data_IF_600504549042
#
_entry.id   IF_600504549042
#
_cell.length_a   1.000
_cell.length_b   1.000
_cell.length_c   1.000
_cell.angle_alpha   90.00
_cell.angle_beta   90.00
_cell.angle_gamma   90.00
#
_symmetry.space_group_name_H-M   'P 1'
#
loop_
_entity.id
_entity.type
_entity.pdbx_description
1 polymer ?
#
# COMPACT_ATOMS: atom_id res chain seq x y z
N UNK A 1 -7.73 -2.12 -43.77
CA UNK A 1 -7.37 -2.49 -42.24
C UNK A 1 -5.89 -2.71 -42.21
N UNK A 2 -4.73 -2.34 -43.57
CA UNK A 2 -3.40 -2.98 -42.71
C UNK A 2 -2.75 -1.90 -42.64
N UNK A 3 -2.94 -1.10 -42.50
CA UNK A 3 -1.78 -0.09 -42.34
C UNK A 3 -2.01 0.54 -40.68
N UNK A 4 -2.76 0.43 -39.78
CA UNK A 4 -3.14 0.48 -38.55
C UNK A 4 -2.89 -0.53 -37.87
N UNK A 5 -2.27 -1.56 -38.26
CA UNK A 5 -2.34 -2.33 -37.02
C UNK A 5 0.01 -2.65 -37.32
N UNK A 6 0.37 -1.97 -38.23
CA UNK A 6 1.95 -1.57 -38.27
C UNK A 6 2.64 -0.44 -37.08
N UNK A 7 1.12 0.52 -37.11
CA UNK A 7 2.19 1.64 -36.36
C UNK A 7 1.40 1.64 -35.04
N UNK A 8 0.49 0.38 -34.17
CA UNK A 8 0.80 -0.44 -32.78
C UNK A 8 1.77 -0.80 -32.42
N UNK A 9 2.41 -1.94 -33.11
CA UNK A 9 3.45 -2.72 -33.56
C UNK A 9 4.63 -1.92 -33.01
N UNK A 10 4.50 -0.57 -34.02
CA UNK A 10 6.14 -0.02 -33.55
C UNK A 10 6.24 0.88 -32.24
N UNK A 11 4.87 1.11 -31.66
CA UNK A 11 5.16 1.62 -30.76
C UNK A 11 5.28 0.87 -29.32
N UNK A 12 5.20 -0.47 -29.14
CA UNK A 12 5.55 -1.45 -28.45
C UNK A 12 7.00 -1.54 -28.42
N UNK A 13 7.55 -1.35 -29.55
CA UNK A 13 8.88 -1.69 -29.73
C UNK A 13 10.08 -0.42 -29.33
N UNK A 14 9.42 0.62 -29.56
CA UNK A 14 10.15 2.22 -28.87
C UNK A 14 9.56 2.01 -27.29
N UNK A 15 8.77 2.21 -26.30
CA UNK A 15 8.58 1.64 -25.33
C UNK A 15 9.69 0.61 -24.44
N UNK A 16 9.65 -1.01 -25.11
CA UNK A 16 10.91 -1.36 -24.77
C UNK A 16 12.29 -1.22 -24.31
N UNK A 17 12.56 -0.54 -25.62
CA UNK A 17 13.99 -0.12 -25.90
C UNK A 17 14.32 1.69 -24.70
N UNK A 18 13.24 1.97 -24.51
CA UNK A 18 13.26 3.07 -23.16
C UNK A 18 13.45 2.39 -22.23
N UNK A 19 13.20 1.24 -21.70
CA UNK A 19 12.92 0.86 -20.27
C UNK A 19 14.49 0.09 -20.46
N UNK A 20 14.77 -0.44 -21.31
CA UNK A 20 16.29 -1.00 -20.97
C UNK A 20 17.25 -0.03 -20.80
N UNK A 21 17.51 0.99 -21.54
CA UNK A 21 18.45 1.97 -21.26
C UNK A 21 18.23 2.41 -19.75
N UNK A 22 17.40 3.12 -19.49
CA UNK A 22 17.51 3.32 -18.02
C UNK A 22 18.01 2.41 -16.70
N UNK A 23 17.93 1.36 -17.66
CA UNK A 23 18.45 0.52 -16.21
C UNK A 23 20.22 -0.47 -15.67
N UNK A 24 20.16 0.70 -17.53
CA UNK A 24 22.36 0.61 -17.29
C UNK A 24 22.61 1.53 -16.67
N UNK A 25 21.81 2.77 -16.34
CA UNK A 25 22.40 3.97 -15.92
C UNK A 25 22.46 3.65 -14.39
N UNK A 26 21.48 3.26 -13.76
CA UNK A 26 21.61 2.94 -12.41
C UNK A 26 22.31 2.37 -11.80
N UNK A 27 22.46 0.98 -12.53
CA UNK A 27 23.52 0.23 -11.90
C UNK A 27 25.17 0.94 -12.39
N UNK A 28 25.24 1.14 -13.22
CA UNK A 28 26.91 2.41 -12.98
C UNK A 28 26.83 3.13 -12.15
N UNK A 29 26.04 3.88 -11.32
CA UNK A 29 25.82 4.95 -10.53
C UNK A 29 26.12 4.58 -9.20
N UNK A 30 25.92 3.50 -8.92
CA UNK A 30 26.06 2.72 -7.73
C UNK A 30 27.43 2.01 -7.14
N UNK A 31 28.64 1.87 -8.42
CA UNK A 31 29.96 1.11 -7.98
C UNK A 31 31.04 1.85 -8.18
N UNK A 32 30.84 3.45 -7.91
CA UNK A 32 31.82 4.31 -7.43
C UNK A 32 31.54 5.27 -6.31
N UNK A 33 31.85 5.09 -5.56
CA UNK A 33 31.35 5.41 -3.93
C UNK A 33 31.32 4.64 -2.83
N UNK A 34 33.03 4.35 -3.03
CA UNK A 34 34.07 4.23 -2.09
C UNK A 34 35.51 4.32 -2.31
N UNK A 35 36.12 4.84 -0.81
CA UNK A 35 37.42 6.06 -1.16
C UNK A 35 37.21 6.91 -1.04
N UNK A 36 36.98 7.91 0.50
CA UNK A 36 37.52 8.48 0.98
C UNK A 36 37.54 8.72 2.66
N UNK A 37 39.38 8.41 3.30
CA UNK A 37 39.10 8.46 4.78
C UNK A 37 39.05 9.44 5.59
N UNK A 38 38.87 9.04 6.92
CA UNK A 38 38.34 9.76 8.44
C UNK A 38 40.39 10.06 8.38
N UNK A 39 40.01 11.24 9.24
CA UNK A 39 41.41 11.89 10.00
C UNK A 39 41.86 12.44 9.03
N UNK A 40 41.65 14.17 9.33
CA UNK A 40 42.40 15.08 9.45
C UNK A 40 42.17 16.50 10.29
N UNK A 41 43.12 16.75 11.06
CA UNK A 41 42.23 17.56 12.43
C UNK A 41 42.39 19.13 11.72
N UNK A 42 41.44 20.44 11.66
CA UNK A 42 41.61 21.74 11.90
C UNK A 42 42.66 22.40 11.75
N UNK A 43 43.83 23.10 11.02
CA UNK A 43 44.54 24.02 11.39
C UNK A 43 44.03 25.16 11.15
N UNK A 44 44.73 26.13 11.72
CA UNK A 44 44.09 27.53 12.04
C UNK A 44 44.90 28.36 11.15
N UNK A 45 44.64 29.07 10.48
CA UNK A 45 45.19 30.09 9.88
C UNK A 45 44.69 31.22 9.48
N UNK A 46 45.27 32.35 10.36
CA UNK A 46 45.01 33.74 10.75
C UNK A 46 45.93 34.26 9.13
N UNK A 47 44.88 35.56 8.52
CA UNK A 47 45.89 36.26 7.75
C UNK A 47 45.20 37.29 8.05
N UNK A 48 45.23 38.21 8.65
CA UNK A 48 45.49 39.85 8.72
C UNK A 48 44.39 40.54 7.78
N UNK A 49 43.78 41.76 8.73
CA UNK A 49 44.03 43.01 8.25
C UNK A 49 43.04 43.43 7.62
N UNK A 50 42.05 44.45 8.15
CA UNK A 50 41.56 45.84 7.91
C UNK A 50 40.68 45.97 8.67
N UNK A 51 41.29 47.34 9.37
CA UNK A 51 40.35 47.77 10.55
C UNK A 51 39.89 48.27 9.45
N UNK A 52 37.99 47.96 9.68
CA UNK A 52 36.74 48.62 9.48
C UNK A 52 35.94 48.33 10.99
N UNK A 53 34.98 49.21 11.83
CA UNK A 53 34.60 49.09 12.53
C UNK A 53 33.20 48.44 12.14
N UNK A 54 33.15 47.05 12.02
CA UNK A 54 31.91 46.13 11.43
C UNK A 54 30.93 46.71 12.27
N UNK A 55 30.30 47.40 12.62
CA UNK A 55 29.33 48.09 13.47
C UNK A 55 27.81 46.60 12.85
N UNK A 56 28.63 45.68 13.79
CA UNK A 56 27.84 44.50 13.51
C UNK A 56 26.80 44.72 14.19
N UNK A 57 25.37 45.44 13.44
CA UNK A 57 24.98 45.93 14.43
C UNK A 57 23.83 44.75 14.75
N UNK A 58 23.95 44.81 16.20
CA UNK A 58 23.19 44.27 17.33
C UNK A 58 21.55 44.23 16.78
N UNK A 59 21.19 44.22 15.92
CA UNK A 59 19.73 44.24 15.46
C UNK A 59 19.13 42.54 15.32
N UNK A 60 19.73 41.96 15.65
CA UNK A 60 19.09 40.72 16.31
C UNK A 60 19.69 40.11 17.57
N UNK A 61 18.50 40.59 18.58
CA UNK A 61 18.89 40.05 19.43
C UNK A 61 18.35 38.54 19.55
N UNK A 62 19.43 37.92 20.11
CA UNK A 62 19.58 36.02 20.36
C UNK A 62 18.36 35.96 21.03
N UNK A 63 17.10 36.14 20.09
CA UNK A 63 15.84 35.83 20.82
C UNK A 63 15.94 33.90 19.95
N UNK A 64 16.17 33.09 20.98
CA UNK A 64 16.50 31.76 21.14
C UNK A 64 15.67 31.31 20.24
N UNK A 65 15.99 30.95 18.88
CA UNK A 65 14.72 30.58 17.47
C UNK A 65 14.94 29.06 18.09
N UNK A 66 13.70 28.71 19.27
CA UNK A 66 13.11 27.55 19.21
C UNK A 66 13.42 26.63 17.81
N UNK A 67 14.21 25.86 17.78
CA UNK A 67 14.32 24.96 16.40
C UNK A 67 13.41 24.08 16.43
N UNK A 68 12.15 24.69 15.33
CA UNK A 68 11.36 23.47 15.47
C UNK A 68 11.74 22.67 14.21
N UNK A 69 12.55 21.43 14.58
CA UNK A 69 13.25 20.17 13.95
C UNK A 69 11.92 19.50 13.23
N UNK A 70 11.02 19.23 14.26
CA UNK A 70 10.24 18.23 14.33
C UNK A 70 8.69 18.89 13.96
N UNK A 71 7.88 17.89 12.63
CA UNK A 71 6.73 18.89 12.50
C UNK A 71 5.75 19.17 13.82
N UNK A 72 5.70 18.21 14.39
CA UNK A 72 4.68 18.09 15.74
C UNK A 72 5.23 19.05 17.11
N UNK A 73 6.09 20.04 16.83
CA UNK A 73 6.56 20.92 17.94
C UNK A 73 5.55 22.44 17.62
N UNK A 74 4.95 22.56 16.64
CA UNK A 74 4.15 23.38 15.85
C UNK A 74 3.38 23.75 15.36
N UNK A 75 2.73 22.15 15.01
CA UNK A 75 0.98 22.00 14.52
C UNK A 75 0.49 21.56 15.05
N UNK A 76 -0.81 21.88 14.95
CA UNK A 76 -1.75 21.90 15.98
C UNK A 76 -2.20 20.18 16.02
N UNK A 77 -1.64 19.43 15.13
CA UNK A 77 -2.25 18.18 14.95
C UNK A 77 -0.51 17.10 14.87
N UNK A 78 -0.32 15.75 16.14
CA UNK A 78 0.75 14.98 15.00
C UNK A 78 0.69 14.33 14.08
N UNK A 79 1.85 14.86 14.09
CA UNK A 79 2.31 13.39 12.63
C UNK A 79 3.37 12.04 13.02
N UNK A 80 2.61 10.97 13.07
CA UNK A 80 3.59 9.84 12.97
C UNK A 80 4.27 9.19 11.61
N UNK A 81 5.21 9.02 11.28
CA UNK A 81 5.73 8.12 10.08
C UNK A 81 4.77 6.76 10.39
N UNK A 82 4.40 6.46 9.67
CA UNK A 82 3.93 4.90 9.69
C UNK A 82 5.18 3.88 9.31
N UNK A 83 5.31 3.14 10.36
CA UNK A 83 6.13 1.94 10.39
C UNK A 83 5.95 1.30 9.05
N UNK A 84 6.15 0.97 8.14
CA UNK A 84 6.29 0.25 6.97
C UNK A 84 7.21 -0.94 7.00
N UNK A 85 6.37 -2.12 7.47
CA UNK A 85 6.82 -3.95 7.13
C UNK A 85 7.29 -3.77 5.74
N UNK A 86 8.66 -4.57 6.19
CA UNK A 86 10.08 -4.69 4.87
C UNK A 86 8.89 -5.57 3.77
N UNK A 87 9.33 -5.12 2.90
CA UNK A 87 8.25 -6.00 1.62
C UNK A 87 8.56 -7.52 1.49
N UNK A 88 9.23 -7.94 1.80
CA UNK A 88 9.63 -9.46 1.96
C UNK A 88 8.25 -10.03 3.34
N UNK A 89 8.10 -9.35 4.03
CA UNK A 89 7.38 -9.95 5.25
C UNK A 89 5.68 -9.61 4.77
N UNK A 90 5.94 -7.72 3.92
CA UNK A 90 4.07 -7.89 2.80
C UNK A 90 3.74 -8.66 2.62
N UNK A 91 3.64 -10.00 2.41
CA UNK A 91 3.04 -11.18 1.37
C UNK A 91 1.58 -11.23 0.97
N UNK A 92 1.38 -10.40 1.48
CA UNK A 92 -0.38 -10.95 2.22
C UNK A 92 -1.17 -12.34 2.29
N UNK A 93 -0.40 -13.18 2.49
CA UNK A 93 -0.81 -14.61 2.99
C UNK A 93 -1.20 -14.37 4.17
N UNK A 94 -2.23 -15.06 4.79
CA UNK A 94 -2.90 -15.30 6.10
C UNK A 94 -2.01 -16.31 7.10
N UNK A 95 -1.96 -17.34 6.06
CA UNK A 95 -0.71 -18.64 6.50
C UNK A 95 0.63 -18.37 5.84
N UNK A 96 2.06 -18.45 6.99
CA UNK A 96 2.82 -17.90 6.87
C UNK A 96 3.72 -19.27 6.44
N UNK A 97 2.89 -20.39 6.80
CA UNK A 97 3.99 -21.92 6.12
C UNK A 97 3.18 -22.52 5.22
N UNK A 98 3.42 -23.51 4.50
CA UNK A 98 3.14 -24.09 3.77
C UNK A 98 1.83 -25.25 3.97
N UNK A 99 1.83 -25.69 5.16
CA UNK A 99 1.31 -26.64 5.92
C UNK A 99 1.72 -27.61 6.66
N UNK A 100 1.26 -28.55 7.07
CA UNK A 100 1.66 -29.81 7.90
C UNK A 100 1.89 -30.78 6.76
N UNK A 101 2.97 -31.88 7.12
CA UNK A 101 2.75 -32.78 6.05
C UNK A 101 2.63 -34.18 7.19
N UNK A 102 2.45 -35.06 6.54
CA UNK A 102 2.59 -36.61 7.01
C UNK A 102 4.00 -37.05 6.90
N UNK A 103 4.52 -37.25 7.77
CA UNK A 103 5.84 -37.68 8.37
C UNK A 103 6.23 -39.23 7.44
N UNK A 104 4.94 -40.19 7.37
CA UNK A 104 5.26 -41.47 6.88
C UNK A 104 5.07 -41.30 5.47
N UNK A 105 4.18 -40.44 5.23
CA UNK A 105 4.64 -40.48 3.94
C UNK A 105 5.57 -40.18 2.95
N UNK A 106 5.69 -41.22 1.68
CA UNK A 106 6.52 -41.44 0.57
C UNK A 106 7.04 -39.69 -0.26
N UNK A 107 8.25 -39.72 -0.01
CA UNK A 107 8.83 -39.04 -1.32
C UNK A 107 8.07 -38.70 -2.63
N UNK A 108 7.79 -37.96 -3.26
CA UNK A 108 6.71 -38.10 -4.52
C UNK A 108 7.15 -38.81 -5.60
N UNK A 109 8.61 -38.93 -6.17
CA UNK A 109 8.89 -39.65 -7.22
C UNK A 109 8.84 -41.09 -6.69
N UNK A 110 9.35 -41.64 -5.55
CA UNK A 110 9.18 -42.72 -5.07
C UNK A 110 7.33 -43.87 -4.59
N UNK A 111 6.39 -43.29 -4.84
CA UNK A 111 5.46 -43.77 -4.70
C UNK A 111 5.04 -44.58 -5.92
N UNK A 112 5.60 -43.86 -7.28
CA UNK A 112 6.01 -44.66 -8.52
C UNK A 112 6.60 -45.77 -8.89
N UNK A 113 7.11 -46.44 -7.89
CA UNK A 113 8.28 -47.34 -7.75
C UNK A 113 7.72 -48.70 -7.48
N UNK A 114 7.39 -50.33 -8.06
CA UNK A 114 6.58 -51.49 -7.89
C UNK A 114 7.97 -51.61 -6.69
N UNK A 115 9.31 -51.76 -6.91
CA UNK A 115 10.12 -52.63 -6.37
C UNK A 115 9.94 -51.89 -4.85
N UNK A 116 9.80 -50.68 -3.94
CA UNK A 116 9.11 -50.20 -2.86
C UNK A 116 8.33 -51.17 -2.32
N UNK A 117 7.29 -51.10 -2.99
CA UNK A 117 6.09 -51.44 -2.08
C UNK A 117 6.36 -53.29 -2.30
N UNK A 118 7.86 -53.64 -2.64
CA UNK A 118 7.89 -54.86 -2.21
C UNK A 118 9.70 -55.16 -1.24
N UNK A 119 9.80 -53.91 -0.72
CA UNK A 119 10.84 -53.45 -0.18
C UNK A 119 10.81 -54.33 1.53
N UNK A 120 11.90 -54.62 2.30
CA UNK A 120 12.02 -54.80 3.32
C UNK A 120 11.75 -52.93 4.12
N UNK A 121 10.84 -53.18 5.27
CA UNK A 121 10.35 -51.97 5.78
C UNK A 121 11.67 -50.95 6.33
N UNK A 122 12.73 -51.52 6.59
CA UNK A 122 13.91 -50.91 6.90
C UNK A 122 14.39 -49.98 5.59
N UNK A 123 14.32 -50.58 4.43
CA UNK A 123 14.10 -49.48 3.29
C UNK A 123 13.09 -48.36 2.58
N UNK A 124 11.79 -49.58 3.61
CA UNK A 124 10.61 -48.53 2.56
C UNK A 124 10.74 -47.67 3.87
N UNK A 125 11.46 -47.22 4.87
CA UNK A 125 11.88 -46.10 6.06
C UNK A 125 11.99 -45.10 5.32
N UNK A 126 13.38 -45.18 4.95
CA UNK A 126 14.01 -44.50 4.21
C UNK A 126 14.00 -43.52 3.37
N UNK A 127 12.70 -43.81 2.30
CA UNK A 127 12.37 -43.49 1.58
C UNK A 127 10.55 -42.24 2.00
N UNK A 128 10.66 -42.03 3.31
CA UNK A 128 9.45 -41.31 3.90
C UNK A 128 10.26 -40.30 4.09
N UNK A 129 9.38 -39.10 4.20
CA UNK A 129 9.09 -37.72 4.60
C UNK A 129 10.00 -37.46 5.34
N UNK A 130 9.95 -38.33 6.58
CA UNK A 130 10.81 -38.31 8.03
C UNK A 130 12.52 -37.81 7.52
N UNK A 131 12.83 -38.54 7.02
CA UNK A 131 14.21 -38.97 6.62
C UNK A 131 14.44 -38.15 5.07
N UNK A 132 13.45 -37.49 4.57
CA UNK A 132 13.84 -36.61 3.25
C UNK A 132 14.11 -35.34 3.54
N UNK A 133 15.24 -34.86 2.50
CA UNK A 133 15.83 -33.35 2.65
C UNK A 133 14.27 -32.80 2.98
N UNK A 134 14.24 -31.23 3.37
CA UNK A 134 13.89 -30.12 3.41
C UNK A 134 13.00 -29.82 2.01
N UNK A 135 13.94 -30.10 0.85
CA UNK A 135 13.39 -29.49 -0.57
C UNK A 135 12.75 -30.71 -0.74
N UNK A 136 12.90 -32.17 -0.56
CA UNK A 136 11.83 -33.11 -1.18
C UNK A 136 10.52 -32.97 -0.34
N UNK A 137 10.64 -32.38 0.90
CA UNK A 137 9.38 -32.13 1.55
C UNK A 137 8.42 -31.10 0.86
N UNK A 138 9.68 -30.01 0.51
CA UNK A 138 8.45 -28.83 -0.02
C UNK A 138 7.98 -28.90 -1.55
N UNK A 139 8.92 -29.57 -2.16
CA UNK A 139 8.08 -30.73 -3.39
C UNK A 139 6.99 -31.53 -3.23
N UNK A 140 6.65 -32.40 -2.46
CA UNK A 140 6.01 -32.68 -1.75
C UNK A 140 4.89 -32.11 -1.70
N UNK A 141 4.83 -30.95 -0.55
CA UNK A 141 3.88 -30.66 -0.11
C UNK A 141 3.09 -29.69 -1.55
N UNK A 142 3.68 -29.09 -2.38
CA UNK A 142 4.13 -27.98 -3.76
C UNK A 142 3.13 -28.98 -4.34
N UNK A 143 3.77 -30.34 -4.74
CA UNK A 143 2.49 -31.23 -5.38
C UNK A 143 0.95 -31.67 -4.96
N UNK A 144 0.45 -31.35 -3.82
CA UNK A 144 -0.16 -32.09 -3.57
C UNK A 144 -1.22 -30.76 -3.19
N UNK A 145 -1.02 -29.24 -3.49
CA UNK A 145 -1.12 -28.26 -3.38
C UNK A 145 -1.71 -27.98 -5.01
N UNK A 146 -0.78 -28.21 -5.72
CA UNK A 146 -0.63 -27.83 -6.83
C UNK A 146 -2.11 -28.86 -7.21
N UNK A 147 -2.44 -30.26 -7.04
CA UNK A 147 -3.07 -30.87 -7.38
C UNK A 147 -4.72 -30.58 -7.30
N UNK A 148 -4.59 -30.08 -6.05
CA UNK A 148 -6.27 -29.10 -5.78
C UNK A 148 -6.56 -27.96 -6.72
N UNK A 149 -5.19 -27.04 -7.13
CA UNK A 149 -5.38 -25.58 -8.14
C UNK A 149 -5.49 -26.13 -9.63
N UNK A 150 -4.60 -27.15 -9.87
CA UNK A 150 -4.70 -27.61 -11.19
C UNK A 150 -6.06 -27.62 -12.15
N UNK A 151 -6.02 -27.18 -13.73
CA UNK A 151 -7.23 -27.71 -14.16
C UNK A 151 -7.38 -29.20 -14.71
N UNK A 152 -5.93 -29.51 -14.88
CA UNK A 152 -5.93 -30.96 -15.78
C UNK A 152 -4.40 -31.42 -14.73
N UNK A 153 -3.91 -32.44 -15.22
CA UNK A 153 -3.09 -32.86 -14.34
C UNK A 153 -1.13 -32.33 -14.37
N UNK A 154 -1.83 -32.45 -15.56
CA UNK A 154 0.15 -31.85 -16.98
C UNK A 154 0.11 -30.38 -16.53
N UNK A 155 -1.11 -29.65 -16.26
CA UNK A 155 -1.00 -28.21 -16.35
C UNK A 155 0.04 -27.43 -15.02
N UNK A 156 0.63 -26.80 -15.88
CA UNK A 156 1.81 -25.88 -15.38
C UNK A 156 1.85 -24.50 -15.69
N UNK A 157 1.40 -24.10 -16.75
CA UNK A 157 1.31 -22.63 -16.93
C UNK A 157 -0.14 -21.81 -16.91
N UNK A 158 -1.02 -22.15 -16.25
CA UNK A 158 -2.19 -21.80 -16.08
C UNK A 158 -1.96 -20.44 -15.13
N UNK A 159 -2.92 -19.80 -14.98
CA UNK A 159 -2.73 -18.67 -13.57
C UNK A 159 -2.80 -19.47 -12.68
N UNK A 160 -3.37 -20.38 -12.53
CA UNK A 160 -4.04 -20.63 -10.97
C UNK A 160 -2.43 -21.38 -10.77
N UNK A 161 -2.04 -22.67 -11.45
CA UNK A 161 -0.64 -23.86 -10.91
C UNK A 161 0.27 -22.86 -10.78
N UNK A 162 0.60 -21.27 -11.35
CA UNK A 162 1.95 -20.39 -11.34
C UNK A 162 1.83 -19.36 -9.93
N UNK A 163 -0.12 -19.19 -10.13
CA UNK A 163 -0.02 -18.66 -8.22
C UNK A 163 0.34 -19.68 -6.85
N UNK A 164 -0.01 -21.03 -7.52
CA UNK A 164 0.32 -21.94 -6.24
C UNK A 164 1.69 -22.25 -6.04
N UNK A 165 2.62 -22.01 -7.14
CA UNK A 165 4.21 -22.51 -7.15
C UNK A 165 4.88 -21.22 -6.94
N UNK A 166 3.89 -20.06 -6.99
CA UNK A 166 4.47 -18.45 -6.41
C UNK A 166 4.65 -18.86 -4.85
N UNK A 167 3.12 -18.98 -4.22
CA UNK A 167 2.77 -19.07 -2.92
C UNK A 167 3.60 -19.77 -2.10
N UNK A 168 3.82 -21.23 -2.36
CA UNK A 168 4.59 -21.79 -1.85
C UNK A 168 5.91 -21.95 -1.73
N UNK A 169 6.90 -21.12 -2.88
CA UNK A 169 8.22 -20.46 -2.76
C UNK A 169 7.97 -19.66 -1.75
N UNK A 170 7.33 -18.47 -1.83
CA UNK A 170 6.92 -17.25 -0.71
C UNK A 170 6.45 -17.87 0.14
N UNK A 171 6.50 -19.07 1.02
CA UNK A 171 6.27 -19.67 2.19
C UNK A 171 7.56 -20.12 2.43
N UNK A 172 8.09 -21.19 1.14
CA UNK A 172 9.27 -21.67 2.00
C UNK A 172 10.66 -20.57 2.25
N UNK A 173 10.54 -19.63 1.65
CA UNK A 173 11.33 -18.18 1.67
C UNK A 173 11.22 -17.69 3.12
N UNK A 174 10.02 -17.59 3.10
CA UNK A 174 9.23 -16.93 4.94
C UNK A 174 9.70 -17.71 6.07
N UNK A 175 9.70 -18.92 5.66
CA UNK A 175 10.34 -20.10 6.82
C UNK A 175 11.73 -19.58 6.64
N UNK A 176 12.69 -19.80 5.61
CA UNK A 176 14.11 -19.49 5.67
C UNK A 176 14.12 -18.25 6.70
N UNK A 177 13.99 -17.23 6.32
CA UNK A 177 14.34 -16.06 6.74
C UNK A 177 13.52 -15.24 8.26
N UNK A 178 12.82 -16.44 8.49
CA UNK A 178 11.81 -15.89 10.25
C UNK A 178 12.86 -17.33 10.63
N UNK A 179 13.37 -18.62 10.31
CA UNK A 179 13.51 -19.67 11.23
C UNK A 179 15.22 -20.09 11.31
N UNK A 180 15.95 -19.89 10.13
CA UNK A 180 16.80 -19.96 9.59
C UNK A 180 18.06 -18.93 9.64
N UNK A 181 18.16 -17.84 8.62
CA UNK A 181 18.89 -16.62 8.32
C UNK A 181 18.35 -15.78 8.17
N UNK A 182 17.99 -14.76 9.34
CA UNK A 182 17.23 -13.29 8.95
C UNK A 182 17.74 -12.69 7.70
N UNK A 183 19.19 -12.35 8.01
CA UNK A 183 20.16 -11.29 7.04
C UNK A 183 20.08 -12.24 5.40
N UNK A 184 19.53 -13.17 4.97
CA UNK A 184 19.44 -13.44 3.70
C UNK A 184 18.76 -12.70 2.30
N UNK A 185 19.66 -11.96 1.96
CA UNK A 185 19.06 -10.52 1.07
C UNK A 185 18.82 -10.84 -0.01
N UNK A 186 19.71 -11.92 -0.72
CA UNK A 186 18.81 -12.42 -2.15
C UNK A 186 17.50 -13.14 -1.81
N UNK A 187 17.33 -13.98 -0.52
CA UNK A 187 16.29 -14.56 -0.63
C UNK A 187 14.98 -13.46 -0.81
N UNK A 188 14.94 -12.52 0.22
CA UNK A 188 14.67 -11.34 0.51
C UNK A 188 13.95 -10.86 -0.93
N UNK A 189 14.78 -10.50 -1.97
CA UNK A 189 14.86 -9.67 -3.09
C UNK A 189 13.90 -10.76 -3.92
N UNK A 190 14.01 -11.58 -3.89
CA UNK A 190 13.57 -12.88 -4.98
C UNK A 190 12.11 -12.78 -4.36
N UNK A 191 11.73 -13.03 -3.41
CA UNK A 191 10.64 -13.39 -2.99
C UNK A 191 9.49 -12.00 -3.03
N UNK A 192 10.18 -10.96 -2.80
CA UNK A 192 9.46 -9.42 -3.05
C UNK A 192 9.03 -9.64 -4.95
N UNK A 193 10.12 -10.08 -5.45
CA UNK A 193 9.51 -10.33 -6.69
C UNK A 193 9.02 -11.81 -7.06
N UNK A 194 8.69 -12.51 -6.87
CA UNK A 194 7.39 -13.25 -6.58
C UNK A 194 5.94 -12.92 -5.94
N UNK A 195 6.23 -12.08 -5.05
CA UNK A 195 4.70 -11.39 -4.81
C UNK A 195 3.85 -10.66 -5.67
N UNK A 196 4.99 -9.90 -6.30
CA UNK A 196 4.87 -8.95 -7.71
C UNK A 196 4.34 -9.69 -8.56
N UNK A 197 4.88 -10.71 -9.07
CA UNK A 197 4.84 -11.54 -10.13
C UNK A 197 3.17 -12.11 -10.08
N UNK A 198 3.18 -12.94 -8.78
CA UNK A 198 2.20 -13.70 -8.31
C UNK A 198 0.37 -12.41 -8.28
N UNK A 199 0.77 -11.33 -7.92
CA UNK A 199 -0.40 -10.22 -7.55
C UNK A 199 -0.81 -10.04 -9.30
N UNK A 200 0.48 -9.85 -10.22
CA UNK A 200 -0.34 -9.94 -11.46
C UNK A 200 -1.13 -10.64 -11.80
N UNK A 201 -0.27 -11.71 -11.58
CA UNK A 201 -1.21 -13.06 -12.24
C UNK A 201 -2.98 -13.28 -11.61
N UNK A 202 -2.51 -12.96 -10.03
CA UNK A 202 -4.19 -12.86 -9.42
C UNK A 202 -4.99 -11.67 -9.97
N UNK A 203 -4.59 -10.39 -10.20
CA UNK A 203 -5.18 -9.39 -11.29
C UNK A 203 -5.62 -10.05 -12.45
N UNK A 204 -4.39 -10.19 -13.30
CA UNK A 204 -5.05 -11.09 -14.53
C UNK A 204 -6.28 -11.99 -14.69
N UNK A 205 -6.30 -13.30 -13.43
CA UNK A 205 -7.30 -13.85 -13.13
C UNK A 205 -8.54 -13.24 -12.96
N UNK A 206 -8.51 -11.95 -11.76
CA UNK A 206 -9.77 -11.71 -11.57
C UNK A 206 -10.73 -10.66 -12.59
N UNK A 207 -9.62 -10.64 -13.95
CA UNK A 207 -10.54 -10.28 -15.13
C UNK A 207 -10.77 -11.19 -15.77
N UNK A 208 -10.10 -12.14 -15.67
CA UNK A 208 -10.53 -13.09 -16.84
C UNK A 208 -11.36 -14.29 -16.43
N UNK A 209 -11.22 -15.00 -15.11
CA UNK A 209 -12.54 -15.45 -14.48
C UNK A 209 -12.59 -15.22 -12.77
N UNK A 210 -13.53 -15.13 -12.24
CA UNK A 210 -14.02 -14.29 -10.92
C UNK A 210 -14.14 -15.89 -9.93
N UNK A 211 -14.46 -16.65 -10.54
CA UNK A 211 -14.73 -17.82 -9.84
C UNK A 211 -13.95 -18.80 -9.53
N UNK A 212 -12.72 -18.87 -10.39
CA UNK A 212 -11.45 -19.18 -10.33
C UNK A 212 -10.72 -18.14 -9.38
N UNK A 213 -10.52 -17.31 -9.60
CA UNK A 213 -10.02 -16.02 -8.86
C UNK A 213 -10.61 -16.35 -7.44
N UNK A 214 -11.67 -16.46 -7.13
CA UNK A 214 -12.33 -16.68 -5.32
C UNK A 214 -12.16 -17.68 -4.87
N UNK A 215 -11.88 -19.05 -6.23
CA UNK A 215 -11.40 -20.20 -5.63
C UNK A 215 -10.11 -20.41 -4.89
N UNK A 216 -9.29 -20.02 -5.53
CA UNK A 216 -7.38 -20.05 -5.32
C UNK A 216 -7.06 -18.87 -4.70
N UNK A 217 -8.49 -17.42 -4.05
CA UNK A 217 -7.75 -16.85 -2.70
C UNK A 217 -8.49 -17.47 -1.82
N UNK A 218 -9.84 -18.23 -1.78
CA UNK A 218 -10.18 -19.20 -0.16
C UNK A 218 -8.80 -20.31 -0.07
N UNK A 219 -8.80 -20.82 -1.40
CA UNK A 219 -7.85 -22.12 -0.76
C UNK A 219 -6.92 -21.96 -0.24
N UNK A 220 -5.76 -20.85 -0.89
CA UNK A 220 -4.44 -20.40 -0.90
C UNK A 220 -4.49 -19.57 0.42
N UNK A 221 -5.48 -19.50 1.20
CA UNK A 221 -5.46 -18.12 1.79
C UNK A 221 -4.90 -16.81 2.24
N UNK A 222 -5.32 -16.41 0.41
CA UNK A 222 -4.51 -15.13 0.29
C UNK A 222 -5.18 -14.22 0.89
N UNK A 223 -5.07 -13.13 1.47
CA UNK A 223 -5.81 -11.60 0.93
C UNK A 223 -4.96 -10.81 -0.25
N UNK A 224 -5.95 -10.38 -1.43
CA UNK A 224 -5.46 -9.87 -2.28
C UNK A 224 -6.92 -8.93 -2.75
N UNK A 225 -6.51 -7.26 -2.77
CA UNK A 225 -7.21 -6.39 -3.16
C UNK A 225 -7.06 -6.37 -4.37
N UNK A 226 -7.71 -5.98 -5.59
CA UNK A 226 -7.18 -5.49 -6.66
C UNK A 226 -6.87 -3.91 -6.74
N UNK A 227 -6.08 -3.11 -7.87
CA UNK A 227 -5.96 -1.87 -7.48
C UNK A 227 -7.16 -1.23 -8.33
N UNK A 228 -7.88 -0.40 -7.37
CA UNK A 228 -8.91 0.53 -7.55
C UNK A 228 -8.82 1.23 -8.86
N UNK A 229 -9.94 1.50 -9.84
CA UNK A 229 -9.78 2.19 -11.31
C UNK A 229 -9.67 3.59 -11.35
N UNK A 230 -9.05 3.72 -11.74
CA UNK A 230 -8.51 5.71 -11.43
C UNK A 230 -8.06 5.94 -10.28
N UNK A 231 -7.63 5.12 -9.13
CA UNK A 231 -6.96 5.09 -7.87
C UNK A 231 -5.07 5.11 -8.37
N UNK A 232 -4.68 6.29 -8.11
CA UNK A 232 -2.95 7.10 -7.75
C UNK A 232 -2.57 6.54 -6.91
N UNK A 233 -1.76 5.29 -7.03
CA UNK A 233 -1.11 4.90 -5.38
C UNK A 233 0.19 6.07 -5.57
N UNK A 234 -0.10 6.80 -4.56
CA UNK A 234 1.20 7.68 -4.39
C UNK A 234 1.99 7.01 -3.25
N UNK A 235 3.30 6.65 -2.85
CA UNK A 235 4.19 6.22 -1.91
C UNK A 235 4.12 7.58 -1.14
N UNK A 236 3.73 7.28 0.50
CA UNK A 236 3.54 8.07 1.28
C UNK A 236 4.67 9.06 1.78
N UNK A 237 4.49 10.16 1.44
CA UNK A 237 5.98 10.93 1.92
C UNK A 237 5.56 11.71 2.98
N UNK A 238 6.37 12.33 3.55
CA UNK A 238 6.34 12.82 5.10
C UNK A 238 5.48 14.43 4.59
N UNK A 239 5.89 14.99 3.29
CA UNK A 239 5.30 16.40 3.01
C UNK A 239 4.11 15.94 2.59
N UNK A 240 3.54 14.86 1.51
CA UNK A 240 2.20 14.26 1.61
C UNK A 240 1.51 14.50 2.41
N UNK A 241 1.73 13.39 3.37
CA UNK A 241 0.95 13.15 4.80
C UNK A 241 0.66 14.38 5.41
N UNK A 242 1.90 15.57 5.46
CA UNK A 242 1.57 16.44 6.56
C UNK A 242 0.54 17.50 5.62
N UNK A 243 0.84 17.77 4.65
CA UNK A 243 -0.36 18.23 3.63
C UNK A 243 -1.96 17.79 3.79
N UNK A 244 -1.98 16.32 4.18
CA UNK A 244 -2.98 15.56 3.71
C UNK A 244 -3.90 15.98 5.54
N UNK A 245 -2.80 15.88 6.49
CA UNK A 245 -3.45 16.00 7.72
C UNK A 245 -3.59 18.12 8.21
N UNK A 246 -2.71 18.83 7.42
CA UNK A 246 -3.39 19.97 7.45
C UNK A 246 -4.57 20.11 6.27
N UNK A 247 -5.35 19.84 5.84
CA UNK A 247 -6.04 19.81 4.74
C UNK A 247 -7.48 19.01 5.46
N UNK A 248 -7.33 18.16 6.26
CA UNK A 248 -8.63 17.08 6.74
C UNK A 248 -8.47 18.09 7.77
N UNK A 249 -7.56 19.22 9.46
CA UNK A 249 -7.35 20.18 9.92
C UNK A 249 -8.28 21.13 9.44
N UNK A 250 -7.78 21.46 8.22
CA UNK A 250 -8.66 22.79 8.00
C UNK A 250 -10.07 22.38 7.20
N UNK A 251 -10.57 21.59 7.22
CA UNK A 251 -11.75 21.20 6.79
C UNK A 251 -12.70 20.40 7.77
N UNK A 252 -11.83 20.38 8.81
CA UNK A 252 -12.49 20.15 10.32
C UNK A 252 -13.39 21.23 10.81
N UNK A 253 -12.33 22.47 10.54
CA UNK A 253 -12.61 24.12 11.30
C UNK A 253 -13.50 24.73 9.82
N UNK A 254 -13.58 24.35 8.69
CA UNK A 254 -14.33 24.81 8.13
C UNK A 254 -16.01 24.37 8.16
N UNK A 255 -16.05 23.06 8.22
CA UNK A 255 -17.15 21.90 8.54
C UNK A 255 -17.66 22.91 9.99
N UNK A 256 -17.03 22.51 11.04
CA UNK A 256 -17.01 23.27 12.57
C UNK A 256 -17.93 24.42 12.58
N UNK A 257 -17.48 25.39 11.70
CA UNK A 257 -17.92 26.90 11.37
C UNK A 257 -18.87 27.08 10.65
N UNK A 258 -19.31 26.19 9.45
CA UNK A 258 -20.36 26.27 9.43
C UNK A 258 -21.23 25.82 10.23
N UNK A 259 -21.56 24.59 10.47
CA UNK A 259 -22.34 23.89 11.69
C UNK A 259 -22.75 25.01 12.50
N UNK A 260 -21.86 25.82 13.33
CA UNK A 260 -21.94 26.99 14.51
C UNK A 260 -23.07 28.03 13.80
N UNK A 261 -22.51 28.68 12.19
CA UNK A 261 -23.19 29.45 11.63
C UNK A 261 -24.69 29.13 11.55
N UNK A 262 -24.65 27.65 10.64
CA UNK A 262 -26.14 26.84 10.44
C UNK A 262 -27.24 26.92 12.12
N UNK A 263 -26.33 26.75 13.19
CA UNK A 263 -27.31 26.80 13.92
C UNK A 263 -28.25 27.54 14.36
N UNK A 264 -26.88 29.29 14.59
CA UNK A 264 -27.49 30.48 14.57
C UNK A 264 -28.39 30.79 13.16
N UNK A 265 -28.10 30.75 12.43
CA UNK A 265 -29.74 31.13 11.46
C UNK A 265 -30.99 30.55 11.85
N UNK A 266 -30.58 29.28 12.37
CA UNK A 266 -31.69 28.66 12.78
C UNK A 266 -32.35 28.94 13.77
N UNK A 267 -31.90 29.60 15.05
CA UNK A 267 -32.31 30.24 15.92
C UNK A 267 -33.09 31.47 15.73
N UNK A 268 -32.60 32.43 14.62
CA UNK A 268 -32.84 33.97 14.25
C UNK A 268 -34.04 33.68 13.47
N UNK A 269 -34.04 32.27 12.37
CA UNK A 269 -35.61 32.13 12.01
C UNK A 269 -36.28 31.58 12.51
N UNK A 270 -36.36 31.07 14.35
CA UNK A 270 -37.49 30.87 15.00
C UNK A 270 -37.77 31.86 15.58
N UNK A 271 -36.64 32.75 15.54
CA UNK A 271 -37.53 34.20 16.05
C UNK A 271 -38.14 34.89 15.53
N UNK A 272 -37.95 34.90 14.11
CA UNK A 272 -38.34 35.94 13.22
C UNK A 272 -40.01 35.05 12.70
N UNK A 273 -39.95 33.49 12.83
CA UNK A 273 -41.16 32.96 12.62
C UNK A 273 -41.94 33.32 13.97
N UNK A 274 -41.80 33.46 15.37
CA UNK A 274 -42.76 34.13 16.21
C UNK A 274 -43.33 35.49 16.31
N UNK A 275 -41.94 36.79 15.51
CA UNK A 275 -42.28 38.04 15.43
C UNK A 275 -43.24 38.03 14.42
N UNK A 276 -43.33 37.39 13.15
CA UNK A 276 -43.91 37.01 12.14
C UNK A 276 -45.74 36.79 12.85
N UNK A 277 -45.68 35.96 13.49
CA UNK A 277 -47.08 35.66 13.66
C UNK A 277 -47.46 36.34 14.44
N UNK A 278 -47.02 37.20 15.42
CA UNK A 278 -47.70 38.66 16.35
C UNK A 278 -47.42 39.51 15.65
N UNK A 279 -46.81 40.08 14.34
CA UNK A 279 -47.59 40.90 13.64
C UNK A 279 -48.53 40.38 12.68
N UNK A 280 -48.86 39.31 12.14
CA UNK A 280 -49.79 38.78 11.87
C UNK A 280 -51.21 38.98 12.65
N UNK A 281 -51.10 38.91 13.54
CA UNK A 281 -52.42 38.67 15.25
C UNK A 281 -52.43 40.12 14.82
N UNK A 282 -51.10 41.48 14.64
CA UNK A 282 -51.54 42.44 15.19
C UNK A 282 -52.52 42.90 14.04
N UNK A 283 -51.72 42.50 13.16
CA UNK A 283 -52.72 43.11 11.42
C UNK A 283 -54.29 43.01 11.48
N UNK A 284 -54.20 41.61 12.15
CA UNK A 284 -55.88 40.92 11.73
C UNK A 284 -56.94 41.90 13.12
N UNK A 285 -56.03 42.14 14.23
CA UNK A 285 -57.06 42.85 15.16
C UNK A 285 -57.32 44.19 14.36
N UNK A 286 -56.75 44.64 14.16
CA UNK A 286 -56.26 46.19 13.58
C UNK A 286 -57.14 46.54 12.70
N UNK A 287 -57.36 45.51 11.74
CA UNK A 287 -58.40 45.10 10.50
C UNK A 287 -60.03 45.04 11.30
N UNK A 288 -59.71 44.01 11.99
CA UNK A 288 -60.90 44.16 12.71
C UNK A 288 -61.33 45.24 13.49
N UNK A 289 -60.75 46.17 13.89
CA UNK A 289 -60.86 47.01 14.58
C UNK A 289 -61.30 48.49 13.40
N UNK A 290 -60.66 48.45 12.33
CA UNK A 290 -61.26 49.29 10.97
C UNK A 290 -62.48 49.30 10.48
N UNK A 291 -62.61 47.82 10.47
CA UNK A 291 -64.14 47.37 9.88
C UNK A 291 -63.88 46.91 8.51
N UNK A 292 -62.79 46.98 8.09
CA UNK A 292 -61.90 46.62 6.34
C UNK A 292 -61.97 45.00 6.63
N UNK A 293 -63.07 44.54 5.56
CA UNK A 293 -63.17 43.52 4.90
C UNK A 293 -62.48 43.59 4.00
N UNK A 294 -61.29 42.33 4.31
CA UNK A 294 -60.03 41.63 3.09
C UNK A 294 -60.32 42.01 1.79
N UNK A 295 -62.02 41.85 1.02
CA UNK A 295 -62.11 41.88 -0.33
C UNK A 295 -61.65 43.32 -0.89
N UNK A 296 -61.15 44.33 -0.40
CA UNK A 296 -61.10 45.63 -1.31
C UNK A 296 -59.75 45.76 -1.59
N UNK A 297 -58.96 45.20 -1.12
CA UNK A 297 -57.11 45.49 -2.15
C UNK A 297 -57.11 44.14 -3.13
N UNK A 298 -57.69 45.33 -4.15
CA UNK A 298 -57.10 44.30 -5.41
C UNK A 298 -55.66 44.88 -5.44
N UNK A 299 -54.53 43.24 -5.63
CA UNK A 299 -53.13 44.02 -6.02
C UNK A 299 -52.98 44.70 -7.41
N UNK A 300 -52.71 46.01 -6.73
CA UNK A 300 -52.25 47.15 -8.39
C UNK A 300 -51.13 46.14 -9.10
N UNK A 301 -51.41 46.20 -9.94
CA UNK A 301 -50.79 45.45 -11.69
C UNK A 301 -49.65 45.51 -11.64
#
# INVERSE_FOLDING_TARGET
MITLRTALNANQTLRHHFIISYNKQIVSSLLNRDLVNTDRPVLVDRCCGNGFPVVISKRFGRRYRKWHHWPNDFLPFYWERQRQLPGHLRTGDEVQDIGTWDKKALILDAQFSEELKNAPEVVRRQFTLEFAERKEVVKYQKHHIMEVMRRHPMDKTSPEARITDYTVKIRNFLHHFLKVDPWAARMKIISNGLTLKRNRMLNELYYTDRERFDFVTKSLKITYSPPKLGEIYRKPTRKGELRRLATEYCDKIKTDKLEAYHQKLIQEQQEFEKNKESVEQWIKDEEKFLGISVSQVKPNP
#
